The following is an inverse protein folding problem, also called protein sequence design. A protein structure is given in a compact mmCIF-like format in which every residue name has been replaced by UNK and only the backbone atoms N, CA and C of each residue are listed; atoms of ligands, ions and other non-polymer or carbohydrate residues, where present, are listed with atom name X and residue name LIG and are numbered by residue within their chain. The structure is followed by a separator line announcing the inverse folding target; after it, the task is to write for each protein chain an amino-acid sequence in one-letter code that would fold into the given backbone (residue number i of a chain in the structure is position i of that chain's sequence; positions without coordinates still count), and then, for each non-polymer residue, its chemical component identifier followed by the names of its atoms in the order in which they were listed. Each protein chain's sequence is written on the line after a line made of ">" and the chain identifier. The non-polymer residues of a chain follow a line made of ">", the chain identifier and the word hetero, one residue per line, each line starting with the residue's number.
data_IF_379289240512
#
_entry.id   IF_379289240512
#
_cell.length_a   1.000
_cell.length_b   1.000
_cell.length_c   1.000
_cell.angle_alpha   90.00
_cell.angle_beta   90.00
_cell.angle_gamma   90.00
#
_symmetry.space_group_name_H-M   'P 1'
#
loop_
_entity.id
_entity.type
_entity.pdbx_description
1 polymer ?
#
# COMPACT_ATOMS: atom_id res chain seq x y z
N UNK A 1 1.72 -7.97 14.23
CA UNK A 1 2.13 -7.46 14.82
C UNK A 1 1.85 -5.78 14.35
N UNK A 2 1.19 -5.23 15.70
CA UNK A 2 0.84 -3.37 15.42
C UNK A 2 2.30 -2.58 15.09
N UNK A 3 3.34 -2.90 15.57
CA UNK A 3 4.35 -2.50 15.55
C UNK A 3 5.30 -2.41 13.89
N UNK A 4 4.55 -4.24 13.69
CA UNK A 4 5.58 -4.13 11.95
C UNK A 4 4.65 -3.40 11.37
N UNK A 5 3.58 -3.26 11.01
CA UNK A 5 2.87 -2.35 10.14
C UNK A 5 2.73 -1.12 10.61
N UNK A 6 3.13 -0.24 12.00
CA UNK A 6 3.13 0.95 11.67
C UNK A 6 4.77 1.36 11.51
N UNK A 7 6.04 0.27 10.87
CA UNK A 7 7.24 0.73 10.91
C UNK A 7 7.19 0.47 9.09
N UNK A 8 6.45 -0.45 8.40
CA UNK A 8 6.50 -0.04 6.99
C UNK A 8 5.64 1.01 6.53
N UNK A 9 4.51 1.43 6.64
CA UNK A 9 3.74 2.63 7.17
C UNK A 9 4.44 4.18 6.81
N UNK A 10 5.61 3.42 7.82
CA UNK A 10 6.10 5.08 7.94
C UNK A 10 7.27 5.13 7.05
N UNK A 11 8.20 4.03 6.88
CA UNK A 11 9.03 4.05 5.76
C UNK A 11 8.39 4.37 4.37
N UNK A 12 7.09 3.90 4.45
CA UNK A 12 6.53 4.71 2.80
C UNK A 12 6.11 5.53 2.98
N UNK A 13 5.20 6.34 3.96
CA UNK A 13 5.64 8.01 3.70
C UNK A 13 6.33 8.81 3.79
N UNK A 14 7.72 8.21 4.05
CA UNK A 14 8.64 9.59 3.91
C UNK A 14 9.45 8.57 3.04
N UNK A 15 9.43 7.93 1.98
CA UNK A 15 9.44 7.33 0.83
C UNK A 15 8.68 8.44 -0.33
N UNK A 16 7.61 8.53 0.34
CA UNK A 16 6.55 9.68 -0.66
C UNK A 16 6.97 10.86 -0.67
N UNK A 17 7.46 10.94 0.65
CA UNK A 17 8.08 12.55 0.85
C UNK A 17 9.03 12.92 0.14
N UNK A 18 9.90 12.03 -0.17
CA UNK A 18 11.13 11.73 -0.85
C UNK A 18 10.96 11.45 -2.28
N UNK A 19 9.29 11.43 -2.69
CA UNK A 19 9.37 10.69 -4.54
C UNK A 19 10.23 9.66 -4.71
N UNK A 20 10.52 8.88 -4.12
CA UNK A 20 11.53 7.54 -4.06
C UNK A 20 10.62 6.36 -4.65
N UNK A 21 9.36 6.67 -5.63
CA UNK A 21 8.55 5.90 -5.96
C UNK A 21 9.03 4.56 -6.38
N UNK A 22 9.95 4.00 -6.92
CA UNK A 22 11.08 2.59 -6.90
C UNK A 22 11.39 2.19 -6.25
N UNK A 23 11.94 2.34 -5.22
CA UNK A 23 11.84 1.86 -3.96
C UNK A 23 10.82 1.48 -3.19
N UNK A 24 9.43 2.20 -3.27
CA UNK A 24 7.85 2.21 -2.56
C UNK A 24 7.61 0.71 -3.30
N UNK A 25 8.01 0.99 -4.49
CA UNK A 25 7.11 -0.35 -5.60
C UNK A 25 7.86 -1.53 -5.02
N UNK A 26 9.46 -1.19 -5.21
CA UNK A 26 10.05 -2.82 -4.77
C UNK A 26 9.32 -3.46 -3.69
N UNK A 27 8.98 -2.14 -2.60
CA UNK A 27 9.13 -2.69 -0.93
C UNK A 27 7.67 -3.50 -1.34
N UNK A 28 6.47 -2.80 -2.05
CA UNK A 28 5.36 -3.46 -2.29
C UNK A 28 4.81 -4.61 -3.13
N UNK A 29 6.16 -4.73 -4.07
CA UNK A 29 6.16 -6.01 -4.73
C UNK A 29 6.40 -7.21 -4.07
N UNK A 30 7.06 -7.04 -2.78
CA UNK A 30 7.70 -8.14 -1.81
C UNK A 30 6.29 -8.73 -1.21
N UNK A 31 5.11 -7.73 -1.18
CA UNK A 31 4.19 -8.14 0.10
C UNK A 31 3.05 -8.79 -0.40
N UNK A 32 2.62 -9.35 0.40
CA UNK A 32 1.09 -9.93 0.24
C UNK A 32 0.16 -8.65 0.12
N UNK A 33 -1.22 -9.00 -0.75
CA UNK A 33 -1.90 -7.79 -1.25
C UNK A 33 -2.59 -7.78 0.34
N UNK A 34 -3.07 -8.85 0.95
CA UNK A 34 -3.97 -8.02 2.11
C UNK A 34 -2.87 -7.12 3.60
N UNK A 35 -1.19 -7.76 3.35
CA UNK A 35 -0.54 -6.99 3.93
C UNK A 35 -0.48 -5.41 3.45
N UNK A 36 -0.63 -5.12 2.04
CA UNK A 36 -0.63 -4.48 1.13
C UNK A 36 -1.64 -3.24 1.64
N UNK A 37 -2.80 -3.80 1.87
CA UNK A 37 -4.16 -3.72 1.70
C UNK A 37 -4.53 -2.81 3.04
N UNK A 38 -3.90 -3.67 4.55
CA UNK A 38 -3.67 -3.47 5.36
C UNK A 38 -3.17 -1.74 5.50
N UNK A 39 -2.04 -1.58 5.23
CA UNK A 39 -1.07 -0.55 4.91
C UNK A 39 -1.96 0.56 4.36
N UNK A 40 -2.62 0.01 3.18
CA UNK A 40 -2.87 1.51 2.65
C UNK A 40 -4.14 1.78 3.29
N UNK A 41 -5.21 0.98 4.31
CA UNK A 41 -5.77 1.41 4.72
C UNK A 41 -5.44 2.30 5.70
N UNK A 42 -4.59 2.20 6.46
CA UNK A 42 -3.80 3.35 7.81
C UNK A 42 -3.02 4.49 6.48
N UNK A 43 -2.92 4.79 5.40
CA UNK A 43 -2.59 5.92 4.57
C UNK A 43 -3.62 6.84 4.53
N UNK A 44 -3.52 8.14 3.79
CA UNK A 44 -4.21 9.23 3.67
C UNK A 44 -4.88 8.75 2.38
N UNK A 45 -6.25 8.62 2.09
CA UNK A 45 -6.84 8.17 0.41
C UNK A 45 -5.99 8.76 -0.54
N UNK A 46 -5.45 10.37 -0.11
CA UNK A 46 -5.27 10.93 -0.96
C UNK A 46 -3.40 10.92 -2.10
N UNK A 47 -3.65 9.54 -1.06
CA UNK A 47 -1.90 9.01 -1.57
C UNK A 47 -2.19 7.63 -2.36
N UNK A 48 -3.47 6.95 -1.91
CA UNK A 48 -4.08 5.50 -2.60
C UNK A 48 -3.84 5.60 -4.14
N UNK A 49 -4.49 6.61 -4.88
CA UNK A 49 -4.21 6.42 -6.37
C UNK A 49 -2.54 6.60 -7.06
N UNK A 50 -2.32 7.26 -6.49
CA UNK A 50 -0.36 7.05 -6.76
C UNK A 50 0.16 5.62 -6.22
N UNK A 51 -0.31 5.24 -4.97
CA UNK A 51 0.27 3.79 -4.72
C UNK A 51 -0.04 3.22 -5.55
N UNK A 52 -1.48 3.13 -6.02
CA UNK A 52 -2.02 1.85 -7.23
C UNK A 52 -1.57 2.01 -8.45
N UNK A 53 -1.03 3.19 -8.59
CA UNK A 53 -0.15 2.96 -9.91
C UNK A 53 1.17 2.86 -10.08
N UNK A 54 1.67 2.38 -8.67
CA UNK A 54 2.60 1.95 -8.49
C UNK A 54 3.22 0.64 -8.07
N UNK A 55 1.88 -0.22 -8.21
CA UNK A 55 1.55 -1.53 -8.09
C UNK A 55 1.37 -2.14 -9.61
N UNK A 56 2.18 -3.61 -9.82
CA UNK A 56 1.79 -4.28 -11.02
C UNK A 56 0.19 -4.14 -11.32
N UNK A 57 -0.59 -4.73 -12.27
CA UNK A 57 -1.67 -4.30 -12.45
C UNK A 57 -1.99 -5.37 -11.79
N UNK A 58 -1.80 -6.82 -11.88
CA UNK A 58 -2.08 -7.74 -11.40
C UNK A 58 -1.95 -7.56 -9.52
N UNK A 59 -1.12 -7.13 -9.24
CA UNK A 59 -1.65 -6.76 -7.53
C UNK A 59 -1.92 -5.91 -7.06
N UNK A 60 -2.18 -4.50 -7.81
CA UNK A 60 -3.21 -3.53 -7.68
C UNK A 60 -4.34 -4.03 -7.11
N UNK A 61 -4.91 -5.07 -8.27
CA UNK A 61 -6.39 -5.52 -7.93
C UNK A 61 -6.48 -6.59 -7.14
N UNK A 62 -5.69 -7.39 -7.15
CA UNK A 62 -5.94 -7.89 -6.25
C UNK A 62 -5.36 -7.77 -4.56
N UNK A 63 -5.10 -6.56 -4.87
CA UNK A 63 -5.17 -5.44 -3.12
C UNK A 63 -6.37 -4.88 -3.22
N UNK A 64 -6.90 -4.03 -4.48
CA UNK A 64 -8.30 -3.81 -4.25
C UNK A 64 -9.20 -4.42 -3.68
N UNK A 65 -8.77 -5.89 -4.51
CA UNK A 65 -9.93 -6.77 -3.64
C UNK A 65 -9.36 -6.52 -2.34
N UNK A 66 -9.10 -7.04 -1.44
CA UNK A 66 -8.78 -7.09 -0.46
C UNK A 66 -9.24 -5.71 0.57
N UNK A 67 -9.29 -4.91 0.01
CA UNK A 67 -9.63 -3.34 0.66
C UNK A 67 -11.20 -3.24 0.52
N UNK A 68 -11.83 -4.45 -0.39
CA UNK A 68 -13.71 -3.51 -0.57
C UNK A 68 -14.11 -4.53 0.48
N UNK A 69 -13.82 -5.39 1.12
CA UNK A 69 -14.87 -6.04 2.23
C UNK A 69 -15.97 -5.32 2.67
N UNK A 70 -15.56 -4.35 3.15
CA UNK A 70 -16.08 -3.17 3.97
C UNK A 70 -17.06 -2.40 2.99
N UNK A 71 -16.19 -1.98 1.74
CA UNK A 71 -17.31 -1.17 0.46
C UNK A 71 -18.35 -1.87 0.41
N UNK A 72 -18.45 -3.19 0.21
CA UNK A 72 -19.29 -3.83 -0.16
C UNK A 72 -20.74 -3.63 0.32
N UNK A 73 -20.47 -3.39 2.07
CA UNK A 73 -21.65 -3.65 2.55
C UNK A 73 -22.77 -2.23 1.81
#
# INVERSE_FOLDING_TARGET
>A
MAEHNVTVESTLTALLADKKYATIRDILITMNPSDIASIFDELEEERLPLLFRLLPKELAAETFVEMEPDAQE
#
